data_IF_096285805570
#
_entry.id   IF_096285805570
#
_cell.length_a   1.000
_cell.length_b   1.000
_cell.length_c   1.000
_cell.angle_alpha   90.00
_cell.angle_beta   90.00
_cell.angle_gamma   90.00
#
_symmetry.space_group_name_H-M   'P 1'
#
loop_
_entity.id
_entity.type
_entity.pdbx_description
1 polymer ?
#
# COMPACT_ATOMS: atom_id res chain seq x y z
N UNK A 1 22.78 -22.89 -20.39
CA UNK A 1 21.20 -22.62 -18.98
C UNK A 1 21.64 -21.96 -17.82
N UNK A 2 21.77 -21.01 -17.14
CA UNK A 2 21.83 -20.53 -16.28
C UNK A 2 21.11 -20.29 -15.38
N UNK A 3 20.94 -21.25 -14.39
CA UNK A 3 19.81 -21.20 -13.13
C UNK A 3 20.86 -20.45 -12.36
N UNK A 4 19.94 -18.89 -12.26
CA UNK A 4 20.12 -18.28 -10.93
C UNK A 4 19.41 -18.35 -9.62
N UNK A 5 20.55 -19.01 -9.02
CA UNK A 5 20.34 -19.25 -7.48
C UNK A 5 20.24 -18.08 -7.01
N UNK A 6 18.88 -17.64 -7.41
CA UNK A 6 18.30 -16.71 -5.79
C UNK A 6 18.88 -16.71 -4.47
N UNK A 7 19.64 -16.19 -3.98
CA UNK A 7 19.71 -16.82 -2.18
C UNK A 7 18.21 -16.65 -1.79
N UNK A 8 17.67 -17.40 -0.56
CA UNK A 8 16.89 -17.74 -0.05
C UNK A 8 16.97 -16.39 0.64
N UNK A 9 15.31 -15.54 0.75
CA UNK A 9 15.53 -14.36 1.12
C UNK A 9 15.83 -14.56 2.66
N UNK A 10 15.19 -15.62 3.57
CA UNK A 10 15.31 -15.43 4.76
C UNK A 10 16.83 -15.54 5.33
N UNK A 11 17.96 -15.42 4.23
CA UNK A 11 19.20 -15.48 4.90
C UNK A 11 20.12 -13.95 4.65
N UNK A 12 19.03 -13.39 3.98
CA UNK A 12 19.38 -11.74 3.83
C UNK A 12 19.34 -11.08 5.09
N UNK A 13 20.44 -10.31 5.35
CA UNK A 13 20.46 -9.72 6.05
C UNK A 13 19.89 -8.47 6.45
N UNK A 14 19.61 -8.19 4.96
CA UNK A 14 18.96 -6.85 4.62
C UNK A 14 17.29 -6.98 4.69
N UNK A 15 16.97 -8.25 3.85
CA UNK A 15 15.52 -8.73 4.21
C UNK A 15 15.32 -8.79 6.02
N UNK A 16 16.06 -9.09 6.48
CA UNK A 16 15.37 -9.24 7.98
C UNK A 16 15.42 -8.08 8.57
N UNK A 17 15.94 -6.95 8.45
CA UNK A 17 16.29 -5.59 9.05
C UNK A 17 15.11 -4.82 8.43
N UNK A 18 14.66 -5.35 7.20
CA UNK A 18 13.41 -4.67 6.47
C UNK A 18 12.12 -5.55 6.60
N UNK A 19 11.97 -6.61 7.22
CA UNK A 19 11.22 -7.38 7.69
C UNK A 19 11.32 -7.17 9.32
N UNK A 20 11.74 -6.88 9.97
CA UNK A 20 11.77 -6.05 11.32
C UNK A 20 11.44 -4.98 11.91
N UNK A 21 11.74 -3.89 10.94
CA UNK A 21 10.79 -2.58 10.75
C UNK A 21 9.33 -3.03 10.55
N UNK A 22 9.49 -3.78 8.92
CA UNK A 22 7.80 -3.84 8.99
C UNK A 22 6.96 -4.53 9.87
N UNK A 23 7.33 -5.39 11.10
CA UNK A 23 6.64 -5.67 12.02
C UNK A 23 6.32 -4.85 13.15
N UNK A 24 7.51 -4.29 13.12
CA UNK A 24 7.21 -2.80 14.30
C UNK A 24 6.17 -2.09 13.80
N UNK A 25 6.41 -1.37 12.20
CA UNK A 25 5.44 -0.86 12.02
C UNK A 25 3.82 -1.34 11.26
N UNK A 26 4.12 -2.38 11.64
CA UNK A 26 2.93 -3.35 11.21
C UNK A 26 2.73 -4.45 12.14
N UNK A 27 2.69 -4.62 13.35
CA UNK A 27 2.21 -5.73 14.41
C UNK A 27 1.27 -6.82 14.14
N UNK A 28 0.45 -6.43 13.38
CA UNK A 28 -0.90 -7.34 13.15
C UNK A 28 -0.67 -8.28 11.90
N UNK A 29 0.81 -7.20 11.28
CA UNK A 29 0.91 -8.34 9.32
C UNK A 29 0.93 -9.79 9.30
N UNK A 30 1.20 -10.77 10.77
CA UNK A 30 1.26 -11.62 10.97
C UNK A 30 -0.35 -12.55 11.54
N UNK A 31 -0.84 -11.97 11.84
CA UNK A 31 -2.06 -12.49 12.38
C UNK A 31 -2.98 -13.62 10.90
N UNK A 32 -2.83 -14.77 11.22
CA UNK A 32 -3.01 -15.49 9.88
C UNK A 32 -4.91 -14.84 9.12
N UNK A 33 -5.57 -14.48 10.01
CA UNK A 33 -6.93 -13.79 9.78
C UNK A 33 -7.25 -12.08 9.93
N UNK A 34 -6.13 -11.51 9.96
CA UNK A 34 -6.20 -10.03 10.72
C UNK A 34 -5.51 -8.82 9.67
N UNK A 35 -4.58 -9.67 8.52
CA UNK A 35 -3.43 -8.75 7.90
C UNK A 35 -3.48 -8.94 6.45
N UNK A 36 -4.24 -8.91 6.21
CA UNK A 36 -4.81 -9.41 4.33
C UNK A 36 -5.96 -8.10 4.58
N UNK A 37 -5.10 -6.83 4.44
CA UNK A 37 -5.47 -5.75 3.99
C UNK A 37 -5.46 -5.05 2.71
N UNK A 38 -6.35 -4.37 1.81
CA UNK A 38 -6.34 -3.59 0.50
C UNK A 38 -5.32 -2.45 1.13
N UNK A 39 -4.60 -2.46 0.65
CA UNK A 39 -2.83 -1.27 0.65
C UNK A 39 -3.68 -0.04 -0.22
N UNK A 40 -3.40 0.92 0.55
CA UNK A 40 -3.84 2.31 -0.70
C UNK A 40 -2.38 3.12 -0.87
N UNK A 41 -1.94 3.33 -1.83
CA UNK A 41 -0.93 4.28 -2.41
C UNK A 41 -1.09 5.39 -3.05
N UNK A 42 -0.41 6.45 -2.89
CA UNK A 42 -0.18 7.81 -3.77
C UNK A 42 0.66 7.87 -4.84
N UNK A 43 0.73 8.11 -5.79
CA UNK A 43 1.89 8.31 -6.75
C UNK A 43 1.88 9.66 -7.11
N UNK A 44 3.08 10.27 -6.96
CA UNK A 44 3.06 11.69 -7.01
C UNK A 44 4.30 11.77 -8.28
N UNK A 45 3.98 12.41 -9.88
CA UNK A 45 4.90 12.79 -10.63
C UNK A 45 5.21 14.64 -10.83
N UNK A 46 5.94 15.27 -10.27
CA UNK A 46 5.93 16.91 -10.19
C UNK A 46 5.00 17.25 -9.73
N UNK A 47 4.09 17.95 -10.25
CA UNK A 47 2.89 18.81 -9.36
C UNK A 47 1.54 18.03 -10.07
N UNK A 48 1.54 16.59 -10.05
CA UNK A 48 0.51 15.61 -10.30
C UNK A 48 0.56 14.59 -9.21
N UNK A 49 -0.73 14.18 -9.13
CA UNK A 49 -0.86 13.16 -7.84
C UNK A 49 -1.97 12.39 -8.67
N UNK A 50 -1.81 10.61 -8.10
CA UNK A 50 -3.13 9.33 -8.49
C UNK A 50 -2.91 8.76 -7.52
N UNK A 51 -3.83 7.94 -7.13
CA UNK A 51 -3.94 7.11 -6.27
C UNK A 51 -4.88 5.69 -6.36
N UNK A 52 -3.94 5.02 -5.73
CA UNK A 52 -3.81 3.35 -6.16
C UNK A 52 -4.32 2.41 -5.06
N UNK A 53 -5.05 1.30 -5.50
CA UNK A 53 -5.52 0.46 -4.26
C UNK A 53 -5.22 -0.55 -4.86
N UNK A 54 -4.13 -1.82 -3.66
CA UNK A 54 -3.56 -2.61 -3.79
C UNK A 54 -4.90 -3.68 -3.55
N UNK A 55 -5.57 -4.24 -4.30
CA UNK A 55 -6.61 -5.20 -3.70
C UNK A 55 -5.69 -6.97 -3.77
N UNK A 56 -5.84 -7.48 -2.87
CA UNK A 56 -5.39 -9.04 -2.11
C UNK A 56 -5.62 -9.49 -3.20
N UNK A 57 -7.05 -9.75 -3.70
CA UNK A 57 -7.18 -10.79 -4.42
C UNK A 57 -6.75 -10.70 -6.11
N UNK A 58 -6.25 -8.98 -6.55
CA UNK A 58 -6.25 -8.24 -7.71
C UNK A 58 -4.97 -8.32 -8.01
N UNK A 59 -4.37 -8.86 -9.25
CA UNK A 59 -2.20 -8.98 -9.70
C UNK A 59 -2.27 -7.55 -10.36
N UNK A 60 -3.31 -6.63 -9.88
CA UNK A 60 -2.89 -5.15 -10.68
C UNK A 60 -3.67 -4.20 -9.24
N UNK A 61 -2.47 -2.83 -9.50
CA UNK A 61 -2.94 -1.63 -9.13
C UNK A 61 -4.06 -1.00 -9.45
N UNK A 62 -4.98 -0.95 -8.61
CA UNK A 62 -6.69 -1.03 -8.86
C UNK A 62 -6.23 0.79 -8.98
N UNK A 63 -6.80 1.76 -9.54
CA UNK A 63 -6.86 3.31 -9.29
C UNK A 63 -7.89 3.42 -8.57
N UNK A 64 -8.03 4.26 -7.25
CA UNK A 64 -9.02 4.94 -6.42
C UNK A 64 -9.84 5.84 -7.07
N UNK A 65 -9.33 6.73 -8.11
CA UNK A 65 -10.41 7.80 -8.65
C UNK A 65 -10.85 7.41 -10.25
N UNK A 66 -10.39 6.19 -10.56
CA UNK A 66 -11.14 6.26 -12.07
C UNK A 66 -9.47 6.61 -12.81
N UNK A 67 -9.67 7.18 -13.99
CA UNK A 67 -8.33 8.03 -15.16
C UNK A 67 -7.54 9.35 -14.25
N UNK A 68 -8.29 9.60 -12.94
CA UNK A 68 -8.75 11.03 -12.35
C UNK A 68 -6.85 11.57 -12.44
N UNK A 69 -6.27 11.96 -13.02
CA UNK A 69 -5.15 13.13 -12.41
C UNK A 69 -5.56 14.02 -11.81
N UNK A 70 -5.02 14.23 -10.62
CA UNK A 70 -4.99 15.55 -9.90
C UNK A 70 -3.77 16.64 -9.61
N UNK A 71 -3.67 17.46 -10.22
CA UNK A 71 -2.87 18.52 -9.52
C UNK A 71 -2.86 19.20 -8.03
N UNK A 72 -1.70 18.93 -7.69
CA UNK A 72 -1.47 19.23 -6.21
C UNK A 72 -1.72 20.49 -5.99
N UNK A 73 -1.71 21.81 -6.57
CA UNK A 73 -1.66 23.30 -6.36
C UNK A 73 -3.20 23.36 -6.31
N UNK A 74 -4.01 23.05 -7.36
CA UNK A 74 -5.79 23.53 -7.53
C UNK A 74 -6.65 22.41 -6.77
N UNK A 75 -5.80 21.01 -6.84
CA UNK A 75 -7.15 20.30 -6.15
C UNK A 75 -6.93 20.03 -4.93
N UNK A 76 -6.34 20.55 -3.88
CA UNK A 76 -5.77 20.09 -2.76
C UNK A 76 -7.29 19.78 -2.23
N UNK A 77 -8.14 20.24 -1.75
CA UNK A 77 -9.62 19.91 -1.46
C UNK A 77 -10.04 18.49 -2.11
N UNK A 78 -9.86 18.05 -3.13
CA UNK A 78 -10.43 16.45 -3.66
C UNK A 78 -9.13 15.64 -2.90
N UNK A 79 -8.11 16.17 -2.80
CA UNK A 79 -6.83 15.02 -2.81
C UNK A 79 -6.81 15.56 -1.42
N UNK A 80 -7.18 16.23 0.15
CA UNK A 80 -7.70 15.50 1.61
C UNK A 80 -8.70 14.92 1.50
N UNK A 81 -10.13 14.90 0.66
CA UNK A 81 -11.20 14.53 0.47
C UNK A 81 -10.65 12.75 0.33
N UNK A 82 -10.02 12.18 -0.47
CA UNK A 82 -9.80 10.99 -0.87
C UNK A 82 -8.16 10.28 0.17
N UNK A 83 -7.62 11.21 0.52
CA UNK A 83 -7.17 11.06 1.55
C UNK A 83 -7.88 10.36 3.35
N UNK A 84 -8.79 11.04 3.74
CA UNK A 84 -9.85 11.07 4.25
C UNK A 84 -10.42 9.68 4.43
N UNK A 85 -11.07 9.67 2.66
CA UNK A 85 -11.93 8.51 2.45
C UNK A 85 -10.86 7.06 2.64
N UNK A 86 -9.87 7.36 2.39
CA UNK A 86 -8.70 5.95 2.48
C UNK A 86 -8.82 5.58 4.07
N UNK A 87 -8.18 6.47 4.70
CA UNK A 87 -7.78 6.33 6.55
C UNK A 87 -9.48 5.60 6.94
N UNK A 88 -10.27 6.51 6.26
CA UNK A 88 -11.71 6.04 6.94
C UNK A 88 -12.04 4.63 6.73
N UNK A 89 -11.62 3.98 5.39
CA UNK A 89 -12.04 2.65 4.87
C UNK A 89 -10.95 1.68 5.51
N UNK A 90 -9.35 2.16 6.14
CA UNK A 90 -8.78 1.61 6.88
C UNK A 90 -9.03 1.42 8.41
N UNK A 91 -9.73 1.96 8.57
CA UNK A 91 -10.13 2.30 9.92
C UNK A 91 -11.50 0.90 10.29
N UNK A 92 -12.24 1.41 9.21
CA UNK A 92 -13.77 0.49 9.59
C UNK A 92 -13.58 -1.09 8.53
N UNK A 93 -12.11 -1.62 8.35
CA UNK A 93 -11.26 -2.73 8.08
C UNK A 93 -10.86 -3.33 9.65
N UNK A 94 -10.63 -2.20 10.43
CA UNK A 94 -9.84 -2.84 11.27
C UNK A 94 -11.02 -3.14 12.45
N UNK A 95 -12.26 -2.24 12.77
CA UNK A 95 -13.34 -2.66 13.65
C UNK A 95 -14.18 -3.86 13.13
N UNK A 96 -14.30 -4.23 12.30
CA UNK A 96 -14.70 -5.37 11.39
C UNK A 96 -14.27 -7.15 11.75
N UNK A 97 -12.81 -6.67 12.30
CA UNK A 97 -11.94 -8.18 12.55
C UNK A 97 -11.83 -8.42 13.96
#
# INVERSE_FOLDING_TARGET
MLVKNFPDPGQSEDWNVGREQLERYLPSAREEDGAIQNMFGAVTIGDVVRFYELSLNEGELLRVQGDGVLHLPSDSDIIHRVLSDIARVGLESSDAA
#
